data_IF_593639897338
#
_entry.id   IF_593639897338
#
_cell.length_a   1.000
_cell.length_b   1.000
_cell.length_c   1.000
_cell.angle_alpha   90.00
_cell.angle_beta   90.00
_cell.angle_gamma   90.00
#
_symmetry.space_group_name_H-M   'P 1'
#
loop_
_entity.id
_entity.type
_entity.pdbx_description
1 polymer ?
#
# COMPACT_ATOMS: atom_id res chain seq x y z
N UNK A 1 15.18 -2.97 -1.56
CA UNK A 1 13.93 -2.69 -0.55
C UNK A 1 12.77 -3.92 -1.19
N UNK A 2 12.20 -4.61 -0.32
CA UNK A 2 10.93 -5.79 0.18
C UNK A 2 9.54 -4.80 -0.90
N UNK A 3 9.19 -3.64 -0.53
CA UNK A 3 8.05 -3.46 -1.01
C UNK A 3 7.75 -2.91 -2.34
N UNK A 4 8.93 -2.55 -2.82
CA UNK A 4 9.58 -2.52 -3.98
C UNK A 4 9.32 -3.44 -4.88
N UNK A 5 9.74 -4.55 -4.53
CA UNK A 5 9.87 -5.99 -5.49
C UNK A 5 8.68 -6.45 -5.54
N UNK A 6 7.51 -6.15 -4.64
CA UNK A 6 6.12 -6.75 -4.34
C UNK A 6 5.41 -5.86 -5.66
N UNK A 7 5.78 -4.08 -5.52
CA UNK A 7 5.10 -3.41 -6.11
C UNK A 7 5.53 -3.85 -7.43
N UNK A 8 6.53 -3.97 -8.11
CA UNK A 8 7.03 -4.36 -9.19
C UNK A 8 6.66 -5.74 -9.55
N UNK A 9 6.10 -6.71 -8.60
CA UNK A 9 5.90 -8.07 -9.00
C UNK A 9 4.19 -7.82 -9.34
N UNK A 10 3.35 -7.13 -9.07
CA UNK A 10 1.73 -6.27 -9.05
C UNK A 10 1.59 -5.96 -10.72
N UNK A 11 2.74 -4.95 -10.96
CA UNK A 11 2.94 -4.50 -12.42
C UNK A 11 3.38 -5.77 -13.65
N UNK A 12 4.19 -6.30 -12.82
CA UNK A 12 4.57 -7.46 -14.02
C UNK A 12 3.41 -8.69 -13.90
N UNK A 13 2.27 -9.15 -13.30
CA UNK A 13 1.27 -9.61 -13.28
C UNK A 13 -0.04 -8.89 -13.90
N UNK A 14 -0.26 -7.40 -13.95
CA UNK A 14 -0.97 -6.87 -14.73
C UNK A 14 -0.31 -6.61 -16.26
N UNK A 15 1.05 -6.94 -16.38
CA UNK A 15 1.29 -6.76 -18.24
C UNK A 15 0.89 -7.61 -18.48
N UNK A 16 0.98 -9.42 -17.67
CA UNK A 16 0.73 -10.45 -18.59
C UNK A 16 -0.98 -10.68 -18.20
N UNK A 17 -1.90 -9.61 -17.72
CA UNK A 17 -3.05 -9.83 -17.95
C UNK A 17 -3.99 -10.35 -16.34
N UNK A 18 -3.08 -10.66 -15.78
CA UNK A 18 -3.29 -11.84 -14.27
C UNK A 18 -3.69 -11.02 -13.72
N UNK A 19 -3.54 -9.54 -13.52
CA UNK A 19 -4.27 -8.98 -12.58
C UNK A 19 -4.93 -7.65 -13.44
N UNK A 20 -6.39 -7.47 -13.59
CA UNK A 20 -6.88 -6.17 -14.50
C UNK A 20 -7.41 -4.84 -13.99
N UNK A 21 -6.90 -4.15 -14.30
CA UNK A 21 -7.12 -2.73 -13.89
C UNK A 21 -9.45 -2.55 -13.74
N UNK A 22 -9.29 -2.01 -12.38
CA UNK A 22 -10.97 -1.72 -12.40
C UNK A 22 -11.78 -3.68 -11.97
N UNK A 23 -10.76 -4.48 -11.76
CA UNK A 23 -11.30 -5.86 -11.21
C UNK A 23 -12.00 -4.94 -9.51
N UNK A 24 -12.91 -6.12 -8.94
CA UNK A 24 -13.54 -5.44 -7.62
C UNK A 24 -12.47 -5.47 -6.73
N UNK A 25 -11.51 -6.05 -6.12
CA UNK A 25 -10.55 -6.25 -5.41
C UNK A 25 -9.18 -5.63 -5.80
N UNK A 26 -8.44 -4.60 -5.50
CA UNK A 26 -7.33 -4.47 -5.60
C UNK A 26 -5.88 -5.59 -4.83
N UNK A 27 -5.06 -5.06 -4.94
CA UNK A 27 -3.91 -6.46 -4.00
C UNK A 27 -3.97 -5.02 -2.53
N UNK A 28 -4.01 -5.49 -1.42
CA UNK A 28 -4.26 -4.44 -0.25
C UNK A 28 -2.89 -5.07 0.59
N UNK A 29 -1.81 -3.77 0.49
CA UNK A 29 -1.01 -3.78 1.11
C UNK A 29 -1.13 -2.80 2.69
N UNK A 30 -0.86 -3.59 3.45
CA UNK A 30 -1.70 -2.97 5.16
C UNK A 30 0.41 -3.02 5.41
N UNK A 31 0.37 -2.01 5.55
CA UNK A 31 1.85 -1.41 6.10
C UNK A 31 1.57 -1.41 7.32
N UNK A 32 3.04 -1.49 8.20
CA UNK A 32 3.29 -1.82 10.04
C UNK A 32 4.63 -1.88 10.08
N UNK A 33 5.42 -1.45 9.12
CA UNK A 33 6.98 -0.72 9.65
C UNK A 33 7.61 0.24 9.07
N UNK A 34 9.20 -0.42 8.94
CA UNK A 34 9.89 0.52 8.44
C UNK A 34 9.87 1.52 6.62
N UNK A 35 9.03 0.36 6.47
CA UNK A 35 8.65 0.56 4.47
C UNK A 35 7.67 2.03 4.27
N UNK A 36 6.91 2.42 5.67
CA UNK A 36 6.30 2.99 5.30
C UNK A 36 7.12 4.59 4.99
N UNK A 37 8.15 5.02 5.95
CA UNK A 37 9.24 5.86 5.51
C UNK A 37 9.70 6.09 3.96
N UNK A 38 9.17 5.61 2.88
CA UNK A 38 9.59 5.43 1.79
C UNK A 38 8.33 5.90 1.35
N UNK A 39 7.08 6.53 2.35
CA UNK A 39 5.66 7.13 1.57
C UNK A 39 5.63 8.20 2.25
N UNK A 40 6.39 9.02 3.29
CA UNK A 40 6.41 10.28 3.60
C UNK A 40 6.70 11.03 2.33
N UNK A 41 6.03 12.39 2.16
CA UNK A 41 6.28 13.13 0.90
C UNK A 41 7.52 13.87 1.66
N UNK A 42 8.06 13.65 2.49
CA UNK A 42 9.57 14.28 2.87
C UNK A 42 10.68 13.81 2.37
N UNK A 43 10.17 12.20 2.07
CA UNK A 43 11.39 11.53 1.39
C UNK A 43 11.19 11.31 0.00
N UNK A 44 10.30 11.59 -0.40
CA UNK A 44 9.71 11.85 -2.12
C UNK A 44 10.89 11.06 -3.21
N UNK A 45 11.95 12.57 -3.09
CA UNK A 45 12.96 12.55 -3.50
C UNK A 45 13.83 11.39 -3.29
N UNK A 46 13.92 10.70 -2.19
CA UNK A 46 14.90 10.03 -2.14
C UNK A 46 14.81 7.93 -2.73
N UNK A 47 12.68 8.30 -2.69
CA UNK A 47 12.27 6.93 -2.54
C UNK A 47 11.57 7.03 -4.00
N UNK A 48 11.67 8.09 -4.88
CA UNK A 48 11.02 8.24 -5.86
C UNK A 48 10.67 7.00 -6.91
N UNK A 49 11.57 6.41 -7.55
CA UNK A 49 11.13 5.36 -8.37
C UNK A 49 10.04 4.27 -7.96
N UNK A 50 10.17 4.00 -6.22
CA UNK A 50 8.87 3.13 -5.46
C UNK A 50 7.83 4.46 -5.32
N UNK A 51 7.84 5.39 -4.96
CA UNK A 51 6.79 6.40 -4.81
C UNK A 51 5.79 5.74 -6.11
N UNK A 52 6.55 6.36 -7.08
CA UNK A 52 6.41 7.00 -8.80
C UNK A 52 5.38 5.42 -8.96
N UNK A 53 5.81 4.18 -8.87
CA UNK A 53 5.55 3.24 -9.39
C UNK A 53 4.16 2.55 -8.15
N UNK A 54 3.86 2.91 -6.71
CA UNK A 54 3.05 2.66 -6.31
C UNK A 54 1.84 3.92 -6.45
N UNK A 55 2.33 4.94 -6.79
CA UNK A 55 1.46 6.08 -7.32
C UNK A 55 0.59 5.72 -8.58
N UNK A 56 1.19 5.18 -9.62
CA UNK A 56 0.57 4.97 -11.12
C UNK A 56 -0.46 3.42 -10.75
N UNK A 57 0.19 2.03 -9.79
CA UNK A 57 -0.48 1.35 -9.79
C UNK A 57 -2.14 1.37 -8.74
N UNK A 58 -1.56 2.21 -7.96
CA UNK A 58 -2.86 3.01 -7.32
C UNK A 58 -3.65 4.03 -7.95
N UNK A 59 -3.47 4.61 -9.19
CA UNK A 59 -4.15 5.29 -9.84
C UNK A 59 -5.22 3.81 -10.72
N UNK A 60 -4.38 2.90 -10.98
CA UNK A 60 -5.09 2.07 -12.16
C UNK A 60 -5.90 0.92 -11.06
N UNK A 61 -6.13 1.59 -9.93
CA UNK A 61 -7.06 0.98 -8.84
C UNK A 61 -6.43 -0.81 -8.97
N UNK A 62 -5.30 -0.88 -8.90
CA UNK A 62 -4.67 -2.02 -9.10
C UNK A 62 -4.04 -2.69 -7.57
N UNK A 63 -4.03 -1.91 -6.48
CA UNK A 63 -3.44 -1.71 -5.54
C UNK A 63 -4.39 -1.00 -4.13
N UNK A 64 -4.50 -1.24 -3.28
CA UNK A 64 -4.29 -0.08 -2.32
C UNK A 64 -3.30 -0.34 -0.74
N UNK A 65 -2.54 0.57 -0.88
CA UNK A 65 -1.75 1.11 0.46
C UNK A 65 -2.60 1.61 1.55
N UNK A 66 -2.35 0.71 2.40
CA UNK A 66 -3.28 1.25 3.83
C UNK A 66 -2.03 1.13 4.67
N UNK A 67 -1.97 2.42 5.59
CA UNK A 67 -0.81 2.29 7.18
C UNK A 67 -1.89 2.30 8.26
N UNK A 68 -1.25 1.90 9.01
CA UNK A 68 -1.87 1.74 10.72
C UNK A 68 -2.02 2.88 11.41
N UNK A 69 -2.63 3.26 12.19
CA UNK A 69 -2.38 4.95 12.38
C UNK A 69 -2.04 4.71 13.93
N UNK A 70 -2.01 3.58 14.23
CA UNK A 70 -1.65 3.15 15.97
C UNK A 70 -0.12 3.27 15.66
N UNK A 71 0.15 2.43 14.30
CA UNK A 71 1.98 2.56 13.97
C UNK A 71 1.87 4.00 13.82
N UNK A 72 1.62 4.89 13.46
CA UNK A 72 1.67 6.22 12.71
C UNK A 72 2.16 7.27 13.77
N UNK A 73 1.42 6.75 15.67
CA UNK A 73 1.12 7.62 16.43
C UNK A 73 2.12 7.05 17.08
N UNK A 74 2.95 5.88 17.29
CA UNK A 74 4.39 5.78 17.57
C UNK A 74 5.46 6.46 17.13
N UNK A 75 5.31 6.67 15.83
CA UNK A 75 6.44 7.18 14.97
C UNK A 75 6.37 8.88 14.84
N UNK A 76 5.07 8.85 15.28
CA UNK A 76 5.42 10.66 15.24
C UNK A 76 4.64 11.32 13.62
N UNK A 77 4.42 10.26 12.92
CA UNK A 77 3.99 10.63 12.16
C UNK A 77 2.17 11.19 11.44
N UNK A 78 2.47 12.31 10.96
CA UNK A 78 1.42 12.67 10.55
C UNK A 78 0.72 11.99 9.28
N UNK A 79 -0.65 11.71 9.13
CA UNK A 79 -1.14 11.76 7.81
C UNK A 79 -1.75 12.62 7.22
N UNK A 80 -1.27 13.76 7.11
CA UNK A 80 -0.79 14.79 5.84
C UNK A 80 0.62 14.30 5.29
N UNK A 81 1.39 13.99 6.04
CA UNK A 81 3.10 13.58 5.78
C UNK A 81 2.95 12.30 4.73
N UNK A 82 1.76 11.69 4.90
CA UNK A 82 1.74 10.67 4.03
C UNK A 82 1.40 11.09 2.71
N UNK A 83 1.88 10.24 1.23
CA UNK A 83 1.49 10.49 -0.28
C UNK A 83 0.37 10.44 0.01
N UNK A 84 -0.47 10.87 -1.17
CA UNK A 84 -1.80 11.35 -1.45
C UNK A 84 -2.35 10.04 -1.27
N UNK A 85 -1.99 9.03 -2.40
CA UNK A 85 -2.71 7.78 -2.75
C UNK A 85 -3.13 6.48 -1.56
N UNK A 86 -2.41 7.13 -0.09
CA UNK A 86 -1.81 6.12 0.86
C UNK A 86 -3.03 6.15 1.63
N UNK A 87 -3.78 5.59 1.92
CA UNK A 87 -4.75 5.22 2.64
C UNK A 87 -4.16 4.92 4.57
N UNK A 88 -5.40 5.48 5.38
CA UNK A 88 -4.74 4.59 7.12
C UNK A 88 -6.07 3.82 7.14
N UNK A 89 -5.53 3.11 8.16
CA UNK A 89 -6.74 2.17 8.80
C UNK A 89 -6.32 2.49 10.62
N UNK A 90 -7.00 2.13 11.29
CA UNK A 90 -7.24 2.65 12.44
C UNK A 90 -6.31 1.51 13.46
N UNK A 91 -6.26 0.78 13.24
CA UNK A 91 -5.63 -0.72 13.48
C UNK A 91 -5.62 -1.90 12.41
N UNK A 92 -4.17 -2.20 12.19
CA UNK A 92 -4.32 -3.13 10.99
C UNK A 92 -4.74 -4.57 11.69
N UNK A 93 -4.24 -4.99 13.08
CA UNK A 93 -4.93 -6.41 12.95
C UNK A 93 -6.44 -6.86 12.75
N UNK A 94 -7.41 -5.63 13.03
CA UNK A 94 -8.48 -5.96 12.93
C UNK A 94 -9.16 -5.82 11.32
N UNK A 95 -8.06 -4.57 10.15
CA UNK A 95 -8.47 -4.60 8.97
C UNK A 95 -7.80 -5.73 8.21
N UNK A 96 -6.70 -6.38 8.56
CA UNK A 96 -6.41 -7.70 8.22
C UNK A 96 -7.92 -8.75 8.97
N UNK A 97 -8.32 -8.84 9.94
CA UNK A 97 -9.51 -9.55 10.18
C UNK A 97 -10.47 -9.08 9.15
N UNK A 98 -10.81 -7.78 9.01
CA UNK A 98 -12.06 -7.80 8.00
C UNK A 98 -11.88 -7.56 6.86
N UNK A 99 -10.66 -7.83 6.30
CA UNK A 99 -10.08 -8.71 4.52
C UNK A 99 -10.62 -9.72 4.65
N UNK A 100 -10.23 -10.62 5.42
CA UNK A 100 -9.58 -12.24 5.39
C UNK A 100 -11.09 -12.71 5.67
N UNK A 101 -12.15 -12.27 6.59
CA UNK A 101 -12.92 -12.60 6.89
C UNK A 101 -14.64 -12.59 6.42
N UNK A 102 -14.53 -11.08 6.02
CA UNK A 102 -15.80 -9.82 5.53
C UNK A 102 -15.62 -9.85 3.96
N UNK A 103 -14.47 -10.06 3.56
CA UNK A 103 -14.04 -9.92 1.95
C UNK A 103 -14.12 -10.28 0.81
N UNK A 104 -13.27 -11.74 1.62
CA UNK A 104 -13.25 -12.72 1.22
C UNK A 104 -11.22 -12.90 0.40
N UNK A 105 -10.40 -11.84 1.14
CA UNK A 105 -9.29 -12.04 0.58
C UNK A 105 -8.01 -12.64 1.00
N UNK A 106 -7.50 -13.31 0.13
CA UNK A 106 -6.16 -14.51 1.00
C UNK A 106 -4.91 -13.50 1.20
N UNK A 107 -4.09 -13.76 2.18
CA UNK A 107 -3.01 -13.20 2.71
C UNK A 107 -1.60 -14.23 1.56
N UNK A 108 -0.87 -13.59 1.12
CA UNK A 108 0.65 -14.04 0.78
C UNK A 108 1.38 -13.79 0.90
#
# INVERSE_FOLDING_TARGET
DELYALLQRVESLHGMGDVVAGDAKPVVFLLHGDEINALVKARYAEHKPLVDLAARLSAFELIDLQVCETWMQRHAVARGALQPFVSTVPFAPDQRERLLKQQNYSSF
#
